data_IF_137993552514
#
_entry.id   IF_137993552514
#
_cell.length_a   1.000
_cell.length_b   1.000
_cell.length_c   1.000
_cell.angle_alpha   90.00
_cell.angle_beta   90.00
_cell.angle_gamma   90.00
#
_symmetry.space_group_name_H-M   'P 1'
#
loop_
_entity.id
_entity.type
_entity.pdbx_description
1 polymer ?
#
# COMPACT_ATOMS: atom_id res chain seq x y z
N UNK A 1 -4.90 85.49 -33.76
CA UNK A 1 -4.45 84.52 -32.87
C UNK A 1 -5.31 83.35 -33.49
N UNK A 2 -4.14 82.18 -33.76
CA UNK A 2 -4.94 81.36 -34.07
C UNK A 2 -3.93 80.06 -33.90
N UNK A 3 -3.40 80.22 -33.07
CA UNK A 3 -2.19 78.79 -32.99
C UNK A 3 -1.74 78.10 -31.20
N UNK A 4 -3.45 78.45 -30.62
CA UNK A 4 -4.22 77.45 -29.41
C UNK A 4 -4.88 77.15 -29.52
N UNK A 5 -5.20 76.34 -30.47
CA UNK A 5 -6.43 75.01 -31.19
C UNK A 5 -5.44 73.86 -31.91
N UNK A 6 -4.08 74.30 -32.20
CA UNK A 6 -3.56 73.22 -32.14
C UNK A 6 -3.37 72.08 -31.68
N UNK A 7 -2.66 72.42 -30.27
CA UNK A 7 -1.47 72.22 -28.96
C UNK A 7 -2.44 71.09 -28.48
N UNK A 8 -3.76 71.49 -28.27
CA UNK A 8 -5.39 70.53 -27.83
C UNK A 8 -5.17 69.42 -28.23
N UNK A 9 -5.57 69.90 -29.44
CA UNK A 9 -5.71 68.36 -30.34
C UNK A 9 -4.27 67.73 -30.12
N UNK A 10 -3.21 68.03 -30.47
CA UNK A 10 -2.23 66.95 -30.40
C UNK A 10 -1.63 66.75 -29.07
N UNK A 11 -2.03 67.16 -27.89
CA UNK A 11 -1.96 66.66 -25.88
C UNK A 11 -3.20 65.64 -26.53
N UNK A 12 -4.35 65.58 -26.49
CA UNK A 12 -5.29 65.07 -26.57
C UNK A 12 -5.15 63.79 -27.56
N UNK A 13 -4.60 63.52 -28.75
CA UNK A 13 -3.90 62.55 -29.15
C UNK A 13 -2.95 62.07 -28.99
N UNK A 14 -1.95 62.33 -28.05
CA UNK A 14 -0.69 61.55 -27.59
C UNK A 14 -0.94 60.85 -26.24
N UNK A 15 -2.17 61.49 -25.31
CA UNK A 15 -3.36 60.59 -24.84
C UNK A 15 -4.14 59.51 -24.97
N UNK A 16 -4.77 59.64 -25.99
CA UNK A 16 -4.89 58.67 -26.78
C UNK A 16 -4.41 57.35 -27.33
N UNK A 17 -3.12 57.78 -27.60
CA UNK A 17 -2.38 56.66 -27.63
C UNK A 17 -1.74 55.82 -26.91
N UNK A 18 -1.22 57.17 -26.13
CA UNK A 18 -0.90 56.31 -24.46
C UNK A 18 -1.86 55.41 -23.98
N UNK A 19 -3.03 55.82 -23.67
CA UNK A 19 -4.40 54.77 -23.28
C UNK A 19 -4.71 53.91 -24.33
N UNK A 20 -4.40 53.60 -25.65
CA UNK A 20 -4.32 52.51 -26.37
C UNK A 20 -3.68 51.46 -26.27
N UNK A 21 -2.22 52.09 -25.50
CA UNK A 21 -0.88 51.47 -24.74
C UNK A 21 -1.16 50.84 -23.98
N UNK A 22 -1.81 51.13 -23.63
CA UNK A 22 -1.97 50.57 -21.55
C UNK A 22 -2.85 49.24 -22.01
N UNK A 23 -3.99 49.55 -22.58
CA UNK A 23 -4.81 48.17 -23.15
C UNK A 23 -4.51 47.24 -23.62
N UNK A 24 -3.32 46.83 -23.85
CA UNK A 24 -2.66 45.82 -24.16
C UNK A 24 -1.70 45.51 -22.78
N UNK A 25 -3.21 45.08 -21.76
CA UNK A 25 -2.64 44.23 -20.67
C UNK A 25 -2.18 42.79 -21.31
N UNK A 26 -1.11 42.50 -21.47
CA UNK A 26 -0.51 41.11 -21.70
C UNK A 26 -1.80 40.01 -21.22
N UNK A 27 -3.02 39.86 -22.19
CA UNK A 27 -3.55 38.78 -21.93
C UNK A 27 -3.01 37.69 -22.57
N UNK A 28 -1.97 37.09 -21.35
CA UNK A 28 -1.26 35.71 -21.83
C UNK A 28 -2.58 34.88 -22.31
N UNK A 29 -2.62 33.88 -23.31
CA UNK A 29 -3.26 33.72 -24.39
C UNK A 29 -4.84 32.93 -23.28
N UNK A 30 -5.54 32.62 -23.35
CA UNK A 30 -6.76 32.41 -22.69
C UNK A 30 -7.07 30.66 -23.06
N UNK A 31 -6.05 30.62 -24.12
CA UNK A 31 -6.12 29.28 -24.57
C UNK A 31 -4.95 28.45 -24.10
N UNK A 32 -4.01 28.87 -23.25
CA UNK A 32 -3.15 28.05 -22.70
C UNK A 32 -3.74 26.96 -21.25
N UNK A 33 -4.62 26.76 -21.17
CA UNK A 33 -5.44 26.05 -20.00
C UNK A 33 -5.94 25.52 -20.44
N UNK A 34 -6.20 25.30 -22.08
CA UNK A 34 -7.67 24.06 -22.81
C UNK A 34 -6.92 22.68 -22.83
N UNK A 35 -4.98 22.59 -22.62
CA UNK A 35 -4.90 20.94 -22.28
C UNK A 35 -4.28 20.65 -21.07
N UNK A 36 -4.46 21.52 -20.32
CA UNK A 36 -4.13 20.88 -18.64
C UNK A 36 -4.98 19.47 -18.44
N UNK A 37 -4.38 18.66 -18.42
CA UNK A 37 -4.80 17.03 -18.26
C UNK A 37 -5.90 17.04 -17.27
N UNK A 38 -7.13 16.16 -16.92
CA UNK A 38 -8.00 16.07 -15.86
C UNK A 38 -7.81 15.87 -15.00
N UNK A 39 -6.45 15.28 -14.57
CA UNK A 39 -5.48 15.24 -13.87
C UNK A 39 -4.80 16.22 -12.69
N UNK A 40 -4.33 17.30 -13.42
CA UNK A 40 -4.02 18.40 -13.14
C UNK A 40 -4.98 19.22 -12.64
N UNK A 41 -6.25 19.81 -13.05
CA UNK A 41 -7.33 20.19 -12.75
C UNK A 41 -7.83 19.67 -11.78
N UNK A 42 -7.97 18.24 -11.33
CA UNK A 42 -7.82 17.67 -10.06
C UNK A 42 -7.60 17.49 -9.17
N UNK A 43 -6.26 18.02 -9.52
CA UNK A 43 -4.68 18.37 -8.22
C UNK A 43 -5.45 19.52 -7.93
N UNK A 44 -5.49 20.89 -9.11
CA UNK A 44 -5.51 22.30 -8.41
C UNK A 44 -6.88 22.40 -7.93
N UNK A 45 -7.57 21.52 -7.74
CA UNK A 45 -8.68 21.54 -7.12
C UNK A 45 -8.98 21.06 -5.97
N UNK A 46 -7.97 20.84 -5.78
CA UNK A 46 -7.48 19.79 -3.85
C UNK A 46 -8.18 18.78 -4.04
N UNK A 47 -8.90 17.96 -5.17
CA UNK A 47 -9.01 16.39 -5.11
C UNK A 47 -7.97 15.41 -5.69
N UNK A 48 -6.94 16.03 -5.14
CA UNK A 48 -5.77 15.38 -5.33
C UNK A 48 -5.77 13.57 -5.01
N UNK A 49 -5.70 12.93 -5.02
CA UNK A 49 -5.88 11.24 -5.07
C UNK A 49 -4.31 10.66 -4.10
N UNK A 50 -3.58 11.91 -3.86
CA UNK A 50 -2.30 11.92 -2.89
C UNK A 50 -2.48 11.04 -1.14
N UNK A 51 -1.86 9.85 -1.62
CA UNK A 51 -2.05 8.65 -1.10
C UNK A 51 -1.55 9.28 1.04
N UNK A 52 -1.74 10.11 1.84
CA UNK A 52 -1.54 10.58 2.68
C UNK A 52 -0.69 9.71 3.58
N UNK A 53 -0.91 8.36 3.46
CA UNK A 53 0.06 7.03 4.14
C UNK A 53 -0.23 6.44 3.40
N UNK A 54 1.24 5.52 3.50
CA UNK A 54 0.48 3.76 3.03
C UNK A 54 1.41 2.86 4.20
N UNK A 55 0.38 1.80 4.23
CA UNK A 55 0.57 0.94 5.09
C UNK A 55 1.04 -0.44 4.18
N UNK A 56 2.09 -1.58 4.64
CA UNK A 56 2.43 -2.39 3.83
C UNK A 56 2.09 -3.46 4.82
N UNK A 57 1.32 -4.62 3.94
CA UNK A 57 1.61 -6.04 5.25
C UNK A 57 2.20 -6.98 4.21
N UNK A 58 3.71 -7.60 5.06
CA UNK A 58 4.26 -8.36 4.32
C UNK A 58 4.47 -9.68 5.05
N UNK A 59 4.60 -11.31 4.61
CA UNK A 59 4.85 -12.08 4.78
C UNK A 59 5.73 -13.13 4.11
N UNK A 60 5.97 -14.33 4.49
CA UNK A 60 6.19 -15.63 3.43
C UNK A 60 5.21 -16.41 4.02
N UNK A 61 4.82 -17.59 3.30
CA UNK A 61 4.59 -18.82 3.50
C UNK A 61 4.93 -20.19 3.41
N UNK A 62 5.42 -21.13 4.27
CA UNK A 62 5.92 -22.25 3.90
C UNK A 62 5.07 -23.67 4.45
N UNK A 63 5.29 -24.47 3.59
CA UNK A 63 5.34 -25.60 4.16
C UNK A 63 6.06 -26.24 4.51
N UNK A 64 5.96 -26.87 5.91
CA UNK A 64 7.07 -28.16 6.39
C UNK A 64 6.98 -29.18 6.20
N UNK A 65 7.89 -29.89 6.19
CA UNK A 65 7.28 -31.61 6.26
C UNK A 65 8.90 -32.05 7.48
N UNK A 66 8.28 -33.54 7.74
CA UNK A 66 9.15 -34.33 8.13
C UNK A 66 8.97 -35.72 7.38
N UNK A 67 10.08 -35.88 6.04
CA UNK A 67 10.45 -36.61 5.34
C UNK A 67 11.05 -38.03 5.77
N UNK A 68 10.44 -38.96 5.81
CA UNK A 68 11.58 -40.47 6.01
C UNK A 68 12.28 -40.59 5.60
N UNK A 69 13.67 -40.86 6.47
CA UNK A 69 14.94 -40.76 6.09
C UNK A 69 15.82 -39.18 5.86
N UNK A 70 15.40 -38.61 6.48
CA UNK A 70 15.81 -37.32 6.38
C UNK A 70 15.69 -36.46 7.88
N UNK A 71 16.44 -36.59 8.78
CA UNK A 71 16.57 -36.73 10.72
C UNK A 71 16.14 -34.74 10.50
N UNK A 72 16.06 -33.50 9.65
CA UNK A 72 15.46 -32.52 9.96
C UNK A 72 14.85 -32.24 8.96
N UNK A 73 13.53 -31.22 10.03
CA UNK A 73 12.80 -30.18 9.04
C UNK A 73 12.89 -29.37 7.71
N UNK A 74 12.15 -29.88 6.79
CA UNK A 74 12.13 -29.54 5.34
C UNK A 74 11.44 -28.43 5.46
N UNK A 75 11.00 -27.20 5.02
CA UNK A 75 10.74 -26.38 4.65
C UNK A 75 10.92 -25.48 3.12
N UNK A 76 9.62 -25.15 2.02
CA UNK A 76 9.96 -25.04 0.87
C UNK A 76 8.78 -23.73 0.80
N UNK A 77 9.08 -22.41 -0.22
CA UNK A 77 8.18 -21.78 -0.51
C UNK A 77 6.64 -22.12 -0.95
N UNK A 78 5.27 -21.67 -0.54
CA UNK A 78 4.04 -21.91 -1.20
C UNK A 78 3.69 -20.86 -2.15
N UNK A 79 3.94 -21.20 -4.01
CA UNK A 79 3.39 -19.98 -4.80
C UNK A 79 1.74 -20.16 -4.69
N UNK A 80 1.39 -19.19 -5.20
CA UNK A 80 0.07 -18.83 -5.39
C UNK A 80 -1.15 -19.22 -4.63
N UNK A 81 -0.90 -18.74 -3.33
CA UNK A 81 -1.53 -19.19 -1.79
C UNK A 81 -2.36 -17.79 -1.98
N UNK A 82 -3.69 -18.42 -1.69
CA UNK A 82 -4.88 -17.05 -0.98
C UNK A 82 -5.02 -16.49 0.19
N UNK A 83 -4.26 -15.45 0.63
CA UNK A 83 -3.44 -14.70 2.06
C UNK A 83 -4.84 -13.57 2.46
N UNK A 84 -5.11 -14.13 3.61
CA UNK A 84 -6.06 -12.83 3.92
C UNK A 84 -5.59 -11.67 5.34
N UNK A 85 -5.50 -10.72 5.32
CA UNK A 85 -5.37 -9.40 6.33
C UNK A 85 -7.01 -9.08 7.34
N UNK A 86 -6.94 -9.52 8.10
CA UNK A 86 -8.09 -8.86 8.88
C UNK A 86 -7.94 -8.12 9.58
N UNK A 87 -8.75 -7.00 9.86
CA UNK A 87 -8.62 -5.84 10.90
C UNK A 87 -9.73 -6.06 11.30
N UNK A 88 -10.31 -5.42 12.70
CA UNK A 88 -10.73 -5.60 13.64
C UNK A 88 -11.04 -3.59 14.32
N UNK A 89 -11.27 -2.92 13.23
CA UNK A 89 -11.67 -1.29 14.15
C UNK A 89 -12.74 -1.49 15.23
N UNK A 90 -12.29 -0.72 16.48
CA UNK A 90 -13.32 -0.36 17.37
C UNK A 90 -14.17 0.11 17.11
N UNK A 91 -15.39 -0.10 17.23
CA UNK A 91 -16.90 0.48 16.96
C UNK A 91 -17.65 -0.19 15.33
N UNK A 92 -16.88 -0.50 14.54
CA UNK A 92 -17.25 -1.84 12.71
C UNK A 92 -17.68 -3.64 13.45
N UNK A 93 -18.87 -3.29 13.38
CA UNK A 93 -19.34 -4.75 13.17
C UNK A 93 -18.51 -5.81 12.41
N UNK A 94 -18.14 -5.47 11.06
CA UNK A 94 -17.79 -6.16 10.23
C UNK A 94 -16.40 -5.63 10.39
N UNK A 95 -15.49 -6.67 10.83
CA UNK A 95 -14.26 -6.76 10.02
C UNK A 95 -13.73 -6.36 8.28
N UNK A 96 -12.89 -5.74 8.05
CA UNK A 96 -12.40 -5.68 6.50
C UNK A 96 -11.78 -6.93 6.24
N UNK A 97 -11.70 -7.18 5.39
CA UNK A 97 -10.44 -8.60 4.87
C UNK A 97 -10.02 -8.37 3.34
N UNK A 98 -8.73 -8.18 3.46
CA UNK A 98 -7.93 -7.84 2.13
C UNK A 98 -7.43 -8.90 1.83
N UNK A 99 -7.09 -9.12 0.81
CA UNK A 99 -6.55 -10.06 -0.08
C UNK A 99 -5.27 -10.12 -1.19
N UNK A 100 -4.25 -11.43 -0.59
CA UNK A 100 -2.77 -10.65 -1.48
C UNK A 100 -2.76 -12.37 -1.91
N UNK A 101 -1.93 -12.23 -3.01
CA UNK A 101 -2.04 -13.77 -3.36
C UNK A 101 0.15 -14.00 -3.27
N UNK A 102 0.48 -15.38 -2.86
CA UNK A 102 2.12 -15.32 -2.96
C UNK A 102 2.63 -15.61 -3.79
N UNK A 103 3.47 -15.07 -3.76
CA UNK A 103 4.72 -14.82 -5.24
C UNK A 103 5.43 -16.87 -5.09
N UNK A 104 6.83 -16.63 -6.10
CA UNK A 104 7.35 -17.81 -6.36
C UNK A 104 7.94 -18.26 -4.77
N UNK A 105 8.13 -17.23 -4.02
CA UNK A 105 9.17 -17.35 -3.07
C UNK A 105 8.51 -17.69 -2.17
N UNK A 106 6.55 -17.56 -2.37
CA UNK A 106 5.93 -17.84 -1.22
C UNK A 106 5.76 -16.44 -0.14
N UNK A 107 6.47 -15.45 -1.01
CA UNK A 107 6.72 -14.22 -0.36
C UNK A 107 5.22 -13.50 -0.63
N UNK A 108 4.32 -12.32 0.26
CA UNK A 108 2.87 -11.94 0.00
C UNK A 108 3.31 -10.28 0.22
N UNK A 109 2.69 -9.42 -0.40
CA UNK A 109 2.69 -8.13 -0.14
C UNK A 109 1.22 -7.77 -0.22
N UNK A 110 0.79 -6.78 0.73
CA UNK A 110 -0.52 -6.15 0.61
C UNK A 110 -0.72 -4.63 1.41
N UNK A 111 -1.07 -4.09 0.43
CA UNK A 111 -1.36 -2.35 0.62
C UNK A 111 -2.81 -2.60 1.15
N UNK A 112 -2.68 -1.73 2.05
CA UNK A 112 -4.02 -1.59 2.73
C UNK A 112 -4.51 -0.43 2.07
N UNK A 113 -5.80 -0.14 2.14
CA UNK A 113 -6.63 0.86 1.57
C UNK A 113 -6.56 2.05 2.84
N UNK A 114 -6.99 3.28 2.56
CA UNK A 114 -7.02 4.41 3.26
C UNK A 114 -7.63 4.49 4.20
N UNK A 115 -8.67 4.32 4.58
CA UNK A 115 -9.61 3.62 5.61
C UNK A 115 -9.35 2.70 6.73
N UNK A 116 -8.17 2.46 6.58
CA UNK A 116 -7.70 1.25 7.26
C UNK A 116 -6.00 1.94 7.98
N UNK A 117 -5.85 2.85 7.31
CA UNK A 117 -4.54 3.82 7.92
C UNK A 117 -4.68 4.32 9.29
N UNK A 118 -5.98 4.42 9.43
CA UNK A 118 -5.85 5.36 10.51
C UNK A 118 -6.46 4.81 11.70
N UNK A 119 -6.31 3.16 11.95
CA UNK A 119 -6.44 2.12 12.88
C UNK A 119 -5.29 1.85 13.59
N UNK A 120 -5.94 2.99 15.16
CA UNK A 120 -4.70 2.72 16.54
C UNK A 120 -3.88 1.35 16.32
N UNK A 121 -2.93 0.85 16.69
CA UNK A 121 -2.25 -0.28 17.02
C UNK A 121 -2.50 -1.74 16.48
N UNK A 122 -1.72 -1.25 14.68
CA UNK A 122 -2.69 -1.98 13.51
C UNK A 122 -1.92 -3.42 14.09
N UNK A 123 -0.99 -3.61 14.68
CA UNK A 123 -0.37 -4.81 15.03
C UNK A 123 -0.84 -5.89 16.26
N UNK A 124 -1.86 -5.01 16.87
CA UNK A 124 -2.53 -5.90 17.43
C UNK A 124 -4.07 -6.05 17.16
N UNK A 125 -4.48 -5.46 16.11
CA UNK A 125 -5.62 -5.09 15.68
C UNK A 125 -5.69 -6.31 14.49
N UNK A 126 -4.99 -6.01 13.61
CA UNK A 126 -5.41 -6.97 12.40
C UNK A 126 -4.35 -8.01 12.36
N UNK A 127 -4.61 -9.29 11.79
CA UNK A 127 -3.54 -10.68 11.93
C UNK A 127 -4.14 -10.99 10.51
N UNK A 128 -3.15 -11.94 10.04
CA UNK A 128 -2.78 -12.91 8.75
C UNK A 128 -3.48 -13.68 9.22
N UNK A 129 -4.27 -14.38 7.58
CA UNK A 129 -4.51 -15.83 7.57
C UNK A 129 -4.30 -16.25 5.94
N UNK A 130 -4.26 -17.66 6.04
CA UNK A 130 -4.12 -18.33 4.84
C UNK A 130 -5.72 -18.64 4.60
N UNK A 131 -6.24 -18.37 3.48
CA UNK A 131 -7.71 -18.30 3.07
C UNK A 131 -7.73 -19.69 1.91
N UNK A 132 -6.82 -19.63 1.38
CA UNK A 132 -6.96 -20.68 0.17
C UNK A 132 -5.52 -21.14 -0.05
N UNK A 133 -5.18 -22.55 -0.13
CA UNK A 133 -3.93 -23.08 -1.15
C UNK A 133 -4.14 -23.56 -2.53
N UNK A 134 -2.98 -23.55 -3.42
CA UNK A 134 -2.92 -23.71 -4.58
C UNK A 134 -3.24 -25.54 -4.58
N UNK A 135 -4.00 -25.70 -5.72
CA UNK A 135 -5.07 -26.73 -6.01
C UNK A 135 -3.85 -27.79 -6.01
N UNK A 136 -2.42 -28.29 -5.86
CA UNK A 136 -1.56 -28.95 -6.17
C UNK A 136 -0.95 -29.07 -4.71
N UNK A 137 -1.74 -28.13 -4.00
CA UNK A 137 -0.22 -28.40 -2.16
C UNK A 137 -1.23 -29.36 -1.09
N UNK A 138 -0.08 -30.07 -1.28
CA UNK A 138 -0.22 -31.45 0.05
C UNK A 138 -0.39 -30.71 1.55
N UNK A 139 0.00 -29.24 1.48
CA UNK A 139 0.28 -29.07 2.46
C UNK A 139 -1.13 -28.68 2.98
N UNK A 140 -1.50 -28.81 4.40
CA UNK A 140 -2.48 -28.47 4.97
C UNK A 140 -1.90 -27.45 6.60
N UNK A 141 -3.06 -26.59 6.03
CA UNK A 141 -3.30 -25.79 7.39
C UNK A 141 -2.99 -25.88 8.95
N UNK A 142 -2.17 -26.40 9.36
CA UNK A 142 -2.08 -26.58 10.99
C UNK A 142 -3.68 -26.34 11.35
N UNK A 143 -4.65 -27.49 12.20
CA UNK A 143 -5.76 -27.46 12.38
C UNK A 143 -6.76 -26.36 12.90
N UNK A 144 -5.85 -25.10 13.39
CA UNK A 144 -6.19 -24.50 13.99
C UNK A 144 -5.93 -22.97 12.93
N UNK A 145 -6.91 -22.50 13.14
CA UNK A 145 -6.88 -20.73 12.36
C UNK A 145 -5.90 -19.66 13.33
N UNK A 146 -4.80 -20.42 13.43
CA UNK A 146 -3.68 -19.40 13.94
C UNK A 146 -3.72 -18.17 13.18
N UNK A 147 -4.80 -17.20 13.80
CA UNK A 147 -4.35 -16.15 13.54
C UNK A 147 -3.12 -15.44 13.39
N UNK A 148 -1.78 -15.10 12.69
CA UNK A 148 -0.41 -14.46 12.92
C UNK A 148 -1.05 -13.08 12.95
N UNK A 149 -0.45 -12.37 14.59
CA UNK A 149 -0.42 -11.14 14.44
C UNK A 149 0.68 -10.13 13.37
N UNK A 150 0.53 -8.95 13.06
CA UNK A 150 1.27 -7.70 12.80
C UNK A 150 2.34 -7.64 13.72
N UNK A 151 3.67 -7.35 13.13
CA UNK A 151 4.68 -6.35 13.78
C UNK A 151 5.42 -5.70 12.93
N UNK A 152 5.43 -4.08 13.73
CA UNK A 152 5.65 -3.28 12.62
C UNK A 152 7.35 -3.48 12.52
N UNK A 153 7.37 -3.15 11.26
CA UNK A 153 8.95 -3.64 10.37
C UNK A 153 9.75 -2.14 10.62
N UNK A 154 9.20 -1.35 9.74
CA UNK A 154 9.73 -0.26 9.23
C UNK A 154 8.34 1.09 8.97
N UNK A 155 9.39 2.02 9.69
CA UNK A 155 8.42 3.32 9.74
C UNK A 155 8.89 4.51 9.33
N UNK A 156 8.81 5.20 8.34
CA UNK A 156 9.73 6.24 7.40
C UNK A 156 8.96 6.64 6.13
N UNK A 157 9.44 8.31 5.85
CA UNK A 157 8.56 8.50 4.46
C UNK A 157 7.18 8.86 3.87
N UNK A 158 6.25 8.49 5.51
CA UNK A 158 4.87 8.15 5.61
C UNK A 158 4.54 6.83 5.38
N UNK A 159 5.76 5.59 4.91
CA UNK A 159 5.30 4.62 4.59
C UNK A 159 5.41 3.75 5.91
N UNK A 160 4.52 2.92 6.30
CA UNK A 160 4.29 1.90 7.39
C UNK A 160 4.91 0.19 7.20
N UNK A 161 5.86 -0.20 7.15
CA UNK A 161 5.29 -1.96 6.77
C UNK A 161 5.47 -2.48 7.96
N UNK A 162 4.64 -3.37 7.93
CA UNK A 162 4.21 -4.53 9.31
C UNK A 162 4.47 -5.58 8.38
N UNK A 163 5.54 -6.71 8.96
CA UNK A 163 5.30 -8.23 8.84
C UNK A 163 4.32 -9.16 10.10
N UNK A 164 4.09 -10.29 9.07
CA UNK A 164 2.82 -11.33 9.86
C UNK A 164 4.69 -12.46 10.20
N UNK A 165 5.70 -12.39 9.56
CA UNK A 165 7.20 -13.16 9.90
C UNK A 165 6.78 -14.26 8.75
N UNK A 166 7.01 -15.51 9.13
CA UNK A 166 7.04 -17.12 8.17
C UNK A 166 5.79 -17.60 8.91
N UNK A 167 4.68 -17.60 7.80
CA UNK A 167 3.72 -18.75 8.14
C UNK A 167 4.23 -20.08 7.91
N UNK A 168 3.96 -20.91 9.07
CA UNK A 168 4.35 -22.36 8.67
C UNK A 168 2.86 -22.99 8.56
N UNK A 169 2.92 -24.30 7.51
CA UNK A 169 1.93 -24.75 7.08
C UNK A 169 2.71 -26.44 7.01
N UNK A 170 1.97 -27.67 7.65
CA UNK A 170 2.08 -28.63 8.12
C UNK A 170 2.15 -29.53 6.73
N UNK A 171 2.70 -30.59 5.94
CA UNK A 171 2.71 -31.35 5.01
C UNK A 171 1.88 -32.62 5.90
N UNK A 172 0.83 -32.59 4.68
CA UNK A 172 -0.36 -33.94 5.02
C UNK A 172 0.44 -35.08 4.95
N UNK A 173 1.49 -35.83 4.20
CA UNK A 173 2.37 -37.12 5.10
C UNK A 173 3.76 -36.93 6.06
N UNK A 174 3.53 -35.56 6.32
CA UNK A 174 4.60 -35.64 7.40
C UNK A 174 4.41 -36.57 8.80
N UNK A 175 5.17 -37.37 8.66
CA UNK A 175 4.65 -38.29 10.14
C UNK A 175 5.97 -37.24 11.53
N UNK A 176 5.61 -36.99 12.59
CA UNK A 176 6.09 -35.89 13.35
C UNK A 176 6.90 -37.09 14.19
N UNK A 177 8.75 -37.05 13.82
CA UNK A 177 9.60 -37.84 14.21
C UNK A 177 10.45 -37.22 15.69
N UNK A 178 10.38 -37.79 16.65
CA UNK A 178 11.08 -37.28 17.19
C UNK A 178 12.26 -36.20 18.08
N UNK A 179 12.96 -36.43 16.91
CA UNK A 179 14.13 -35.49 15.94
C UNK A 179 13.58 -34.41 15.47
N UNK A 180 12.50 -34.31 14.78
CA UNK A 180 11.87 -33.11 14.15
C UNK A 180 11.09 -32.21 15.32
N UNK A 181 10.36 -32.63 16.65
CA UNK A 181 9.78 -32.10 17.42
C UNK A 181 10.85 -31.06 18.44
N UNK A 182 11.92 -31.91 18.28
CA UNK A 182 13.22 -30.95 19.19
C UNK A 182 13.69 -29.94 18.58
N UNK A 183 13.53 -29.59 17.03
CA UNK A 183 13.82 -28.03 16.57
C UNK A 183 13.02 -27.57 16.99
N UNK A 184 11.76 -27.47 16.74
CA UNK A 184 10.12 -26.44 16.62
C UNK A 184 10.50 -25.94 17.60
N UNK A 185 10.73 -26.06 18.84
CA UNK A 185 11.55 -25.69 20.54
C UNK A 185 12.18 -24.80 20.84
N UNK A 186 13.42 -24.96 19.60
CA UNK A 186 15.00 -24.18 19.64
C UNK A 186 14.58 -22.99 19.02
N UNK A 187 14.18 -23.03 17.97
CA UNK A 187 13.68 -21.57 16.72
C UNK A 187 13.46 -20.91 17.81
N UNK A 188 11.32 -21.03 18.48
CA UNK A 188 10.90 -19.87 19.10
C UNK A 188 11.64 -19.45 20.42
N UNK A 189 12.71 -19.67 20.33
CA UNK A 189 13.71 -18.61 21.47
C UNK A 189 14.59 -17.68 20.70
N UNK A 190 14.30 -17.94 19.67
CA UNK A 190 15.11 -16.54 18.19
C UNK A 190 14.28 -15.54 18.00
N UNK A 191 12.66 -15.01 18.50
CA UNK A 191 12.33 -13.94 18.77
C UNK A 191 12.92 -12.57 19.61
N UNK A 192 13.54 -11.68 19.06
CA UNK A 192 13.88 -10.59 19.97
C UNK A 192 13.30 -9.62 20.12
#
# INVERSE_FOLDING_TARGET
MSYFQGCHNLVMLIFFIVIIRTSMADVGNPLSFELSSREELVQLAGYGEEKLSTVLVSGTLLCEACLHGHPHLQAWPISGALVGVHCHARGRRKSSCLQGVTDEYGDFLIDLPSHLHAIPNLDKTCSVTVLRLPHNSQCRSAYVKKRKGLRLSSFGNGIRTYTAGRLRLHHSTSKPSHACIKNESSDQHMEW
#
